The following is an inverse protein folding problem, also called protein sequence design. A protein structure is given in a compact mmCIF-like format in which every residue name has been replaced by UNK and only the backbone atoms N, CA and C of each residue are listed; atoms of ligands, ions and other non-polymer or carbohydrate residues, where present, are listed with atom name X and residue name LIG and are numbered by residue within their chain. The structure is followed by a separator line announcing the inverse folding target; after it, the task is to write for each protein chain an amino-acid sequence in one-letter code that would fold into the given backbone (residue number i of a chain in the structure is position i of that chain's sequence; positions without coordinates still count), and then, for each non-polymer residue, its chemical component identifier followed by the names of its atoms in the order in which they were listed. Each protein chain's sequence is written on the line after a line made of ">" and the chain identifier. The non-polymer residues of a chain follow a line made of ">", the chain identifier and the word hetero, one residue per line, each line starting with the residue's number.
data_IF_887186148028
#
_entry.id   IF_887186148028
#
_cell.length_a   1.000
_cell.length_b   1.000
_cell.length_c   1.000
_cell.angle_alpha   90.00
_cell.angle_beta   90.00
_cell.angle_gamma   90.00
#
_symmetry.space_group_name_H-M   'P 1'
#
loop_
_entity.id
_entity.type
_entity.pdbx_description
1 polymer ?
#
# COMPACT_ATOMS: atom_id res chain seq x y z
N UNK A 1 -18.16 -2.05 6.27
CA UNK A 1 -16.69 -2.01 7.52
C UNK A 1 -15.42 -2.53 6.86
N UNK A 2 -14.34 -2.41 6.84
CA UNK A 2 -13.10 -1.98 5.99
C UNK A 2 -12.62 -3.06 7.08
N UNK A 3 -11.77 -4.07 6.77
CA UNK A 3 -11.23 -4.64 7.82
C UNK A 3 -9.78 -4.05 7.76
N UNK A 4 -9.93 -3.91 9.49
CA UNK A 4 -9.33 -3.08 10.36
C UNK A 4 -8.12 -3.92 11.07
N UNK A 5 -6.84 -3.57 10.71
CA UNK A 5 -5.76 -3.84 11.53
C UNK A 5 -5.16 -4.33 12.45
N UNK A 6 -4.45 -5.14 13.13
CA UNK A 6 -4.43 -5.49 14.55
C UNK A 6 -3.30 -4.24 14.39
N UNK A 7 -3.92 -2.64 15.05
CA UNK A 7 -2.81 -2.36 15.72
C UNK A 7 -1.43 -2.82 15.93
N UNK A 8 -0.07 -2.69 15.84
CA UNK A 8 0.87 -3.04 16.53
C UNK A 8 0.89 -1.92 17.61
N UNK A 9 1.32 -2.48 19.11
CA UNK A 9 1.98 -2.08 19.71
C UNK A 9 2.88 -0.90 19.81
N UNK A 10 2.60 -0.06 18.97
CA UNK A 10 3.73 1.38 18.70
C UNK A 10 3.39 1.94 20.01
N UNK A 11 4.91 2.62 20.23
CA UNK A 11 5.04 3.78 21.89
C UNK A 11 4.00 4.71 21.95
N UNK A 12 3.27 4.80 20.69
CA UNK A 12 2.07 5.95 21.07
C UNK A 12 0.82 5.40 21.68
N UNK A 13 0.69 5.53 22.70
CA UNK A 13 -0.48 5.73 23.53
C UNK A 13 -1.89 5.44 23.51
N UNK A 14 -2.16 4.82 22.09
CA UNK A 14 -3.63 4.96 21.75
C UNK A 14 -3.57 3.38 21.34
N UNK A 15 -4.39 2.23 22.29
CA UNK A 15 -4.49 0.93 22.40
C UNK A 15 -5.75 1.19 21.24
N UNK A 16 -5.31 1.04 20.30
CA UNK A 16 -6.81 0.74 18.89
C UNK A 16 -7.05 -0.50 19.73
N UNK A 17 -6.48 -1.51 19.60
CA UNK A 17 -7.11 -3.00 20.33
C UNK A 17 -8.33 -2.86 21.12
N UNK A 18 -8.33 -1.59 22.05
CA UNK A 18 -9.49 -1.63 23.13
C UNK A 18 -10.86 -0.82 22.26
N UNK A 19 -10.60 -0.49 20.85
CA UNK A 19 -11.44 0.52 20.50
C UNK A 19 -12.05 -0.14 18.60
N UNK A 20 -11.17 -1.07 18.85
CA UNK A 20 -11.82 -1.64 17.36
C UNK A 20 -10.93 -3.24 17.13
N UNK A 21 -12.22 -3.87 16.62
CA UNK A 21 -12.03 -5.57 16.31
C UNK A 21 -10.94 -5.68 15.18
N UNK A 22 -10.18 -5.97 15.47
CA UNK A 22 -9.28 -6.61 13.74
C UNK A 22 -9.99 -7.06 13.24
N UNK A 23 -9.70 -6.93 11.46
CA UNK A 23 -10.75 -7.46 10.70
C UNK A 23 -10.36 -9.07 10.06
N UNK A 24 -11.61 -9.92 9.84
CA UNK A 24 -11.27 -10.88 9.87
C UNK A 24 -11.47 -11.94 8.13
N UNK A 25 -11.04 -10.98 7.49
CA UNK A 25 -11.53 -10.87 6.08
C UNK A 25 -10.22 -10.49 5.18
N UNK A 26 -9.74 -10.91 4.44
CA UNK A 26 -8.44 -9.67 3.23
C UNK A 26 -9.55 -9.24 2.75
N UNK A 27 -9.99 -8.09 2.29
CA UNK A 27 -10.71 -6.95 1.58
C UNK A 27 -11.04 -6.94 0.34
N UNK A 28 -12.57 -7.47 -0.12
CA UNK A 28 -12.33 -7.46 -1.49
C UNK A 28 -12.18 -6.60 -2.31
N UNK A 29 -11.66 -7.22 -3.47
CA UNK A 29 -11.23 -5.70 -4.79
C UNK A 29 -12.04 -5.04 -5.32
N UNK A 30 -12.03 -3.60 -5.54
CA UNK A 30 -12.62 -2.76 -5.78
C UNK A 30 -12.52 -2.61 -7.33
N UNK A 31 -13.45 -2.82 -8.45
CA UNK A 31 -13.00 -2.16 -9.87
C UNK A 31 -13.94 -0.82 -10.39
N UNK A 32 -13.11 -0.24 -10.97
CA UNK A 32 -12.94 1.18 -11.61
C UNK A 32 -12.42 0.91 -13.19
N UNK A 33 -13.50 1.65 -13.96
CA UNK A 33 -13.10 1.51 -15.52
C UNK A 33 -12.22 0.37 -15.81
N UNK A 34 -12.20 -0.98 -14.95
CA UNK A 34 -11.75 -2.11 -15.93
C UNK A 34 -9.91 -2.05 -15.16
N UNK A 35 -9.85 -1.37 -13.78
CA UNK A 35 -8.45 -1.51 -12.84
C UNK A 35 -9.39 -2.21 -11.80
N UNK A 36 -8.57 -3.32 -11.35
CA UNK A 36 -8.75 -3.63 -10.27
C UNK A 36 -8.13 -3.20 -9.07
N UNK A 37 -8.71 -2.85 -7.90
CA UNK A 37 -8.32 -1.79 -6.65
C UNK A 37 -8.00 -2.81 -5.47
N UNK A 38 -6.69 -2.71 -5.24
CA UNK A 38 -6.54 -3.39 -3.44
C UNK A 38 -6.95 -2.33 -2.63
N UNK A 39 -7.31 -1.86 -1.50
CA UNK A 39 -7.68 -1.20 -0.35
C UNK A 39 -6.37 -1.54 0.83
N UNK A 40 -5.62 -0.45 1.22
CA UNK A 40 -4.68 -0.88 2.51
C UNK A 40 -4.93 -0.06 3.49
N UNK A 41 -4.43 0.63 4.29
CA UNK A 41 -4.65 1.84 5.25
C UNK A 41 -3.10 1.56 6.01
N UNK A 42 -2.53 2.56 6.09
CA UNK A 42 -1.77 3.32 6.85
C UNK A 42 -0.80 2.07 7.30
N UNK A 43 -0.60 1.40 8.61
CA UNK A 43 0.34 0.53 9.26
C UNK A 43 0.21 -0.51 8.39
N UNK A 44 -0.79 -1.03 7.63
CA UNK A 44 -0.62 -2.17 6.71
C UNK A 44 0.07 -2.26 5.56
N UNK A 45 0.78 -0.87 5.24
CA UNK A 45 2.24 -0.72 4.39
C UNK A 45 3.30 -1.68 4.95
N UNK A 46 3.41 -2.28 6.40
CA UNK A 46 4.54 -3.00 7.18
C UNK A 46 4.45 -4.24 6.74
N UNK A 47 3.39 -4.97 6.32
CA UNK A 47 3.21 -6.12 6.29
C UNK A 47 2.58 -6.66 4.70
N UNK A 48 3.70 -7.10 4.00
CA UNK A 48 3.91 -7.31 2.56
C UNK A 48 2.58 -8.36 2.58
N UNK A 49 2.28 -9.18 3.43
CA UNK A 49 1.37 -10.14 3.24
C UNK A 49 -0.07 -9.83 2.82
N UNK A 50 -0.57 -8.79 3.01
CA UNK A 50 -1.79 -8.30 2.71
C UNK A 50 -1.91 -7.51 1.22
N UNK A 51 -0.63 -6.94 0.62
CA UNK A 51 -0.40 -6.34 -0.35
C UNK A 51 -0.11 -7.68 -0.87
N UNK A 52 0.72 -8.64 -1.23
CA UNK A 52 0.54 -10.04 -1.88
C UNK A 52 -0.55 -10.81 -2.03
N UNK A 53 -1.56 -10.78 -0.91
CA UNK A 53 -2.82 -11.28 -0.69
C UNK A 53 -4.15 -10.62 -2.22
N UNK A 54 -3.71 -9.17 -1.94
CA UNK A 54 -4.65 -8.74 -2.69
C UNK A 54 -4.05 -8.78 -4.27
N UNK A 55 -2.89 -8.54 -4.71
CA UNK A 55 -1.88 -8.90 -6.09
C UNK A 55 -2.52 -10.51 -6.54
N UNK A 56 -2.39 -11.16 -5.72
CA UNK A 56 -3.34 -12.54 -5.86
C UNK A 56 -4.65 -12.84 -6.56
N UNK A 57 -5.22 -12.03 -5.36
CA UNK A 57 -7.10 -11.64 -6.06
C UNK A 57 -6.86 -11.08 -7.41
N UNK A 58 -5.61 -10.56 -7.70
CA UNK A 58 -5.74 -9.84 -9.19
C UNK A 58 -5.83 -8.36 -9.30
N UNK A 59 -5.96 -7.76 -8.16
CA UNK A 59 -5.04 -6.47 -7.70
C UNK A 59 -4.23 -5.49 -8.85
N UNK A 60 -3.98 -4.59 -9.45
CA UNK A 60 -3.69 -4.46 -10.38
C UNK A 60 -3.01 -2.72 -9.87
N UNK A 61 -3.84 -2.14 -8.79
CA UNK A 61 -3.37 -0.61 -7.70
C UNK A 61 -4.11 -0.95 -6.67
N UNK A 62 -2.71 -0.91 -6.27
CA UNK A 62 -2.98 -0.84 -4.27
C UNK A 62 -3.23 1.03 -4.07
N UNK A 63 -4.23 1.30 -3.30
CA UNK A 63 -4.24 2.11 -2.76
C UNK A 63 -4.53 2.46 -0.94
N UNK A 64 -3.71 2.95 -0.57
CA UNK A 64 -3.17 3.06 0.45
C UNK A 64 -3.01 5.04 1.40
N UNK A 65 -4.52 5.21 2.37
CA UNK A 65 -4.16 6.33 2.96
C UNK A 65 -3.73 6.05 4.06
N UNK A 66 -3.03 7.22 4.53
CA UNK A 66 -2.01 7.48 5.69
C UNK A 66 -1.96 8.34 6.54
N UNK A 67 -2.15 8.51 7.76
CA UNK A 67 -1.53 9.21 8.44
C UNK A 67 0.03 8.63 9.41
N UNK A 68 1.04 9.18 8.74
CA UNK A 68 2.13 8.17 9.06
C UNK A 68 2.75 9.79 9.79
N UNK A 69 3.70 9.18 11.11
CA UNK A 69 3.61 9.86 12.00
C UNK A 69 5.11 10.48 11.36
N UNK A 70 5.85 11.20 11.79
CA UNK A 70 7.13 11.74 11.89
C UNK A 70 8.06 11.45 13.05
N UNK A 71 9.38 11.01 12.82
CA UNK A 71 10.14 10.52 13.51
C UNK A 71 11.21 9.75 12.94
N UNK A 72 11.87 8.98 13.81
CA UNK A 72 13.49 8.63 12.94
C UNK A 72 13.26 7.73 11.77
N UNK A 73 13.63 8.57 10.62
CA UNK A 73 13.64 7.60 9.25
C UNK A 73 12.34 6.94 8.78
N UNK A 74 11.42 7.89 9.13
CA UNK A 74 9.88 7.17 8.79
C UNK A 74 9.56 7.77 7.19
N UNK A 75 10.20 9.12 6.61
CA UNK A 75 10.24 9.39 5.29
C UNK A 75 10.83 8.45 4.22
N UNK A 76 11.83 7.70 4.91
CA UNK A 76 12.95 6.86 4.34
C UNK A 76 11.90 5.15 4.32
N UNK A 77 11.71 4.98 5.55
CA UNK A 77 10.76 3.71 5.81
C UNK A 77 9.06 4.37 4.41
N UNK A 78 8.56 4.83 4.47
CA UNK A 78 7.38 5.23 3.86
C UNK A 78 7.76 5.23 2.32
N UNK A 79 8.91 5.69 1.81
CA UNK A 79 9.38 5.91 0.52
C UNK A 79 9.99 4.37 0.31
N UNK A 80 10.74 3.41 0.88
CA UNK A 80 11.09 1.83 0.84
C UNK A 80 9.94 1.17 0.42
N UNK A 81 9.35 1.27 2.08
CA UNK A 81 8.25 0.46 1.81
C UNK A 81 7.25 0.54 0.49
N UNK A 82 6.83 1.56 0.13
CA UNK A 82 6.18 1.93 -1.02
C UNK A 82 6.62 1.27 -2.26
N UNK A 83 7.97 1.44 -2.36
CA UNK A 83 8.40 0.63 -3.71
C UNK A 83 8.52 -0.63 -3.95
N UNK A 84 8.85 -1.00 -1.99
CA UNK A 84 8.78 -2.37 -2.37
C UNK A 84 7.51 -3.37 -2.23
N UNK A 85 6.64 -2.65 -1.78
CA UNK A 85 5.27 -3.24 -2.18
C UNK A 85 4.77 -3.27 -3.63
N UNK A 86 5.36 -2.10 -4.91
CA UNK A 86 5.05 -2.33 -5.97
C UNK A 86 5.74 -3.41 -6.54
N UNK A 87 7.14 -3.44 -6.20
CA UNK A 87 7.66 -4.10 -6.17
C UNK A 87 7.47 -6.18 -6.51
N UNK A 88 7.06 -6.33 -5.24
CA UNK A 88 6.59 -8.00 -4.65
C UNK A 88 5.38 -7.83 -5.47
N UNK A 89 4.29 -7.05 -5.29
CA UNK A 89 3.28 -7.45 -6.49
C UNK A 89 3.19 -6.36 -7.56
N UNK A 90 4.06 -5.96 -8.01
CA UNK A 90 3.91 -5.93 -9.72
C UNK A 90 2.60 -4.76 -10.34
N UNK A 91 2.06 -4.18 -8.76
CA UNK A 91 1.10 -3.26 -8.70
C UNK A 91 1.25 -1.83 -9.32
N UNK A 92 0.76 -0.77 -9.69
CA UNK A 92 0.82 0.52 -8.90
C UNK A 92 0.96 1.00 -7.47
N UNK A 93 1.21 1.24 -7.03
CA UNK A 93 0.75 1.96 -5.60
C UNK A 93 0.57 3.40 -5.33
N UNK A 94 -0.53 3.68 -4.85
CA UNK A 94 -1.16 5.13 -4.65
C UNK A 94 -1.37 5.23 -3.61
N UNK A 95 -0.52 6.21 -2.46
CA UNK A 95 -0.49 6.35 -1.14
C UNK A 95 -0.29 7.91 -1.23
N UNK A 96 -1.76 8.05 -0.04
CA UNK A 96 -2.07 9.79 0.13
C UNK A 96 -1.78 9.73 1.82
N UNK A 97 -0.78 10.44 1.93
CA UNK A 97 -0.08 11.01 3.17
C UNK A 97 -0.92 12.03 3.77
N UNK A 98 -1.53 11.72 4.75
CA UNK A 98 -2.12 13.32 5.77
C UNK A 98 -0.88 14.24 5.90
N UNK A 99 -0.71 15.25 5.22
CA UNK A 99 0.07 16.38 6.37
C UNK A 99 -0.54 17.01 7.33
N UNK A 100 0.69 17.76 7.95
CA UNK A 100 0.76 18.54 9.27
C UNK A 100 1.73 18.25 9.87
N UNK A 101 1.62 18.90 11.43
CA UNK A 101 2.71 18.80 12.48
C UNK A 101 2.70 17.85 13.32
N UNK A 102 2.08 16.42 12.92
CA UNK A 102 2.58 15.07 13.38
C UNK A 102 3.21 14.15 11.98
N UNK A 103 2.60 14.27 10.88
CA UNK A 103 2.36 13.46 9.93
C UNK A 103 3.42 14.10 8.50
N UNK A 104 4.10 12.87 7.92
CA UNK A 104 5.35 13.35 6.96
C UNK A 104 4.57 14.14 5.47
N UNK A 105 3.48 13.92 5.38
CA UNK A 105 2.65 14.02 4.01
C UNK A 105 3.42 13.14 3.15
N UNK A 106 3.99 13.66 2.46
CA UNK A 106 4.40 12.75 0.74
C UNK A 106 4.24 11.92 0.30
N UNK A 107 2.53 12.84 -0.22
CA UNK A 107 1.74 11.80 -1.13
C UNK A 107 2.63 11.08 -1.75
N UNK A 108 2.36 10.04 -2.62
CA UNK A 108 3.22 9.79 -3.63
C UNK A 108 2.51 8.52 -4.66
N UNK A 109 3.08 8.33 -5.76
CA UNK A 109 2.62 6.41 -6.68
C UNK A 109 3.98 6.42 -7.05
N UNK A 110 3.66 5.18 -7.07
CA UNK A 110 5.07 4.27 -7.12
C UNK A 110 4.34 3.47 -8.40
N UNK A 111 4.90 3.02 -9.36
CA UNK A 111 4.62 2.48 -10.63
C UNK A 111 5.07 0.64 -10.61
N UNK A 112 4.68 0.01 -10.96
CA UNK A 112 4.75 -2.02 -11.20
C UNK A 112 6.73 -2.32 -11.04
N UNK A 113 7.38 -1.11 -11.39
CA UNK A 113 8.28 -1.82 -11.64
C UNK A 113 9.22 -0.46 -10.49
N UNK A 114 8.47 -0.58 -9.19
CA UNK A 114 9.35 0.60 -8.52
C UNK A 114 9.68 2.42 -8.27
N UNK A 115 9.14 2.15 -8.67
CA UNK A 115 9.73 3.78 -9.78
C UNK A 115 8.40 4.67 -9.14
N UNK A 116 9.25 5.61 -7.97
CA UNK A 116 8.62 7.03 -8.24
C UNK A 116 7.59 7.82 -9.68
N UNK A 117 6.61 8.00 -9.20
CA UNK A 117 6.07 8.75 -10.83
C UNK A 117 5.66 9.69 -10.44
N UNK A 118 5.11 10.17 -9.28
CA UNK A 118 4.59 11.19 -8.49
C UNK A 118 4.90 11.33 -7.58
N UNK A 119 5.46 12.50 -6.65
CA UNK A 119 5.47 12.32 -5.13
C UNK A 119 5.26 14.04 -4.99
N UNK A 120 4.72 14.23 -3.78
CA UNK A 120 4.10 15.37 -3.07
C UNK A 120 5.38 15.67 -1.91
N UNK A 121 5.77 16.86 -1.06
CA UNK A 121 6.76 16.98 -0.26
C UNK A 121 5.70 17.15 0.90
N UNK A 122 6.00 17.38 1.91
CA UNK A 122 4.99 17.16 3.54
C UNK A 122 4.14 18.53 3.36
N UNK A 123 3.64 19.31 2.36
CA UNK A 123 2.68 20.33 2.35
C UNK A 123 1.82 19.63 1.32
N UNK A 124 0.37 20.24 1.66
CA UNK A 124 -0.66 19.46 0.91
C UNK A 124 -0.55 20.19 -0.46
N UNK A 125 -0.86 19.07 -1.72
CA UNK A 125 -0.60 19.00 -2.77
C UNK A 125 -1.78 17.72 -3.31
N UNK A 126 -1.94 18.70 -4.54
CA UNK A 126 -2.61 17.59 -5.77
C UNK A 126 -2.29 16.77 -6.68
N UNK A 127 -1.83 15.49 -6.91
CA UNK A 127 -1.12 14.74 -7.75
C UNK A 127 -1.88 14.32 -8.77
N UNK A 128 -1.31 14.08 -9.71
CA UNK A 128 -2.50 13.40 -10.88
C UNK A 128 -0.99 12.68 -11.81
N UNK A 129 -1.75 11.32 -11.86
CA UNK A 129 -1.16 10.35 -12.89
C UNK A 129 -1.97 9.58 -13.64
N UNK A 130 -1.67 8.74 -14.69
CA UNK A 130 -2.02 7.85 -15.26
C UNK A 130 -1.80 6.48 -15.17
N UNK A 131 -2.49 5.52 -14.88
CA UNK A 131 -2.63 4.00 -14.48
C UNK A 131 -2.53 3.48 -15.92
N UNK A 132 -1.46 2.57 -15.96
CA UNK A 132 -1.17 2.60 -17.60
C UNK A 132 -1.08 0.76 -17.46
N UNK A 133 -2.43 0.13 -17.87
CA UNK A 133 -2.46 -1.28 -18.32
C UNK A 133 -1.64 -1.89 -18.68
N UNK A 134 -1.28 -1.32 -20.12
CA UNK A 134 0.65 -2.10 -20.63
C UNK A 134 1.47 -1.65 -19.84
N UNK A 135 1.92 -0.75 -18.86
CA UNK A 135 3.15 -0.68 -17.88
C UNK A 135 2.69 -2.01 -16.86
N UNK A 136 1.87 -2.37 -16.27
CA UNK A 136 1.71 -3.36 -15.39
C UNK A 136 1.55 -4.60 -16.40
N UNK A 137 1.44 -4.99 -17.59
CA UNK A 137 1.27 -6.34 -18.09
C UNK A 137 3.08 -6.55 -18.14
N UNK A 138 3.67 -5.72 -18.90
CA UNK A 138 5.03 -5.43 -18.92
C UNK A 138 5.81 -5.55 -18.03
N UNK A 139 5.57 -5.10 -16.77
CA UNK A 139 6.13 -5.62 -15.31
C UNK A 139 6.22 -6.89 -15.52
N UNK A 140 4.69 -7.57 -15.79
CA UNK A 140 4.37 -9.09 -14.81
C UNK A 140 5.19 -9.87 -15.62
N UNK A 141 5.64 -9.10 -17.18
CA UNK A 141 6.55 -9.85 -17.95
C UNK A 141 7.62 -9.89 -17.80
N UNK A 142 8.42 -8.64 -17.31
CA UNK A 142 9.29 -9.12 -16.72
C UNK A 142 10.11 -9.48 -15.69
N UNK A 143 9.15 -9.19 -14.92
CA UNK A 143 9.18 -9.85 -13.14
C UNK A 143 8.20 -10.52 -13.01
N UNK A 144 8.10 -12.05 -13.30
CA UNK A 144 7.22 -12.51 -13.28
C UNK A 144 6.65 -13.00 -12.02
N UNK A 145 7.01 -12.24 -10.63
CA UNK A 145 7.18 -12.42 -9.17
C UNK A 145 5.89 -13.49 -8.69
N UNK A 146 4.78 -13.28 -8.94
CA UNK A 146 3.48 -13.33 -8.28
C UNK A 146 3.47 -15.00 -9.07
N UNK A 147 4.06 -15.45 -10.09
CA UNK A 147 3.98 -16.58 -11.06
C UNK A 147 4.87 -17.65 -10.34
N UNK A 148 5.60 -17.03 -10.08
CA UNK A 148 7.23 -17.65 -9.99
C UNK A 148 7.02 -17.95 -8.13
N UNK A 149 6.13 -17.45 -7.33
CA UNK A 149 6.19 -18.33 -5.79
C UNK A 149 6.31 -19.79 -5.60
N UNK A 150 6.53 -19.80 -4.58
CA UNK A 150 6.77 -21.04 -4.01
C UNK A 150 6.23 -21.48 -2.51
N UNK A 151 5.83 -20.11 -2.08
CA UNK A 151 5.08 -20.25 -1.06
C UNK A 151 3.31 -20.36 -0.89
N UNK A 152 2.45 -20.73 -0.29
CA UNK A 152 1.25 -20.46 -0.08
C UNK A 152 0.88 -19.01 -0.24
N UNK A 153 -0.30 -19.11 -0.60
CA UNK A 153 -1.11 -17.80 -0.59
C UNK A 153 -1.15 -17.12 0.82
N UNK A 154 -0.46 -15.64 1.47
CA UNK A 154 -0.81 -15.58 3.26
C UNK A 154 -2.01 -15.72 3.46
N UNK A 155 -2.44 -16.55 4.45
CA UNK A 155 -3.68 -16.11 5.71
C UNK A 155 -3.87 -15.34 6.30
N UNK A 156 -4.74 -14.65 6.54
CA UNK A 156 -5.10 -14.27 8.07
C UNK A 156 -5.23 -15.40 9.15
N UNK A 157 -4.63 -14.55 10.51
CA UNK A 157 -4.63 -15.87 11.72
C UNK A 157 -6.28 -15.48 12.31
#
# INVERSE_FOLDING_TARGET
>A
SFPTRRSSDLAFSVQESRLVDPGSVIPPLIEVEGVKIGLMTCYDLRFPELALSLALNGAQLLVLPAAWVKGPQKEHHWATLLAARALDTTCYVVAAGECGNKNIGQSRVVDPLGVTVAAAAETPALLLTEIISARIALARQQLPVLRNRRFAPPQLL
#
